data_IF_213592999487
#
_entry.id   IF_213592999487
#
_cell.length_a   1.000
_cell.length_b   1.000
_cell.length_c   1.000
_cell.angle_alpha   90.00
_cell.angle_beta   90.00
_cell.angle_gamma   90.00
#
_symmetry.space_group_name_H-M   'P 1'
#
loop_
_entity.id
_entity.type
_entity.pdbx_description
1 polymer ?
#
# COMPACT_ATOMS: atom_id res chain seq x y z
N UNK A 1 23.76 5.95 7.35
CA UNK A 1 22.46 5.48 7.38
C UNK A 1 22.46 4.13 8.08
N UNK A 2 21.66 3.80 8.43
CA UNK A 2 21.04 2.58 9.26
C UNK A 2 21.53 1.34 8.23
N UNK A 3 21.58 0.16 9.18
CA UNK A 3 22.46 -0.58 8.04
C UNK A 3 20.93 -2.17 8.56
N UNK A 4 20.42 -3.28 7.50
CA UNK A 4 19.42 -3.84 8.05
C UNK A 4 20.79 -5.30 7.66
N UNK A 5 20.45 -6.44 8.22
CA UNK A 5 20.94 -7.47 7.57
C UNK A 5 19.85 -8.50 8.03
N UNK A 6 19.84 -9.13 7.14
CA UNK A 6 18.77 -10.25 6.86
C UNK A 6 19.67 -11.52 6.30
N UNK A 7 18.94 -12.27 7.07
CA UNK A 7 19.33 -14.20 6.95
C UNK A 7 18.47 -14.80 5.91
N UNK A 8 18.56 -15.39 4.82
CA UNK A 8 17.77 -15.89 3.70
C UNK A 8 18.33 -17.45 3.88
N UNK A 9 17.61 -18.15 2.94
CA UNK A 9 18.01 -19.47 2.60
C UNK A 9 19.13 -19.83 1.75
N UNK A 10 19.83 -20.55 2.01
CA UNK A 10 20.77 -20.86 1.06
C UNK A 10 21.05 -20.71 -0.20
N UNK A 11 19.63 -21.67 -0.46
CA UNK A 11 19.18 -21.85 -1.98
C UNK A 11 18.90 -20.68 -2.60
N UNK A 12 18.40 -19.29 -2.13
CA UNK A 12 17.92 -18.63 -2.09
C UNK A 12 18.86 -17.56 -2.78
N UNK A 13 20.22 -17.54 -1.75
CA UNK A 13 21.39 -16.85 -1.85
C UNK A 13 22.11 -17.34 -3.23
N UNK A 14 22.31 -18.69 -3.72
CA UNK A 14 22.63 -19.17 -4.43
C UNK A 14 21.98 -18.95 -5.72
N UNK A 15 20.80 -18.78 -5.71
CA UNK A 15 19.56 -17.97 -7.08
C UNK A 15 20.16 -16.75 -7.73
N UNK A 16 20.32 -15.85 -6.38
CA UNK A 16 20.60 -14.66 -6.28
C UNK A 16 21.67 -14.44 -6.97
N UNK A 17 23.07 -14.82 -6.32
CA UNK A 17 24.18 -15.14 -6.95
C UNK A 17 24.62 -14.96 -8.74
N UNK A 18 23.79 -16.37 -8.81
CA UNK A 18 23.48 -16.22 -10.14
C UNK A 18 22.80 -15.27 -11.03
N UNK A 19 22.30 -14.61 -10.39
CA UNK A 19 21.89 -13.28 -11.38
C UNK A 19 22.57 -12.07 -10.86
N UNK A 20 23.79 -11.97 -10.49
CA UNK A 20 24.52 -11.06 -9.67
C UNK A 20 24.70 -9.79 -10.72
N UNK A 21 24.01 -9.73 -11.76
CA UNK A 21 23.66 -8.55 -12.74
C UNK A 21 22.72 -7.80 -11.82
N UNK A 22 21.85 -7.76 -11.32
CA UNK A 22 20.91 -7.36 -10.28
C UNK A 22 21.27 -6.70 -8.73
N UNK A 23 21.42 -5.86 -8.44
CA UNK A 23 21.61 -4.95 -7.26
C UNK A 23 20.08 -5.17 -6.26
N UNK A 24 20.44 -6.39 -5.95
CA UNK A 24 19.79 -7.03 -4.85
C UNK A 24 19.11 -6.32 -3.93
N UNK A 25 20.55 -5.22 -3.16
CA UNK A 25 20.13 -4.63 -1.90
C UNK A 25 19.00 -2.90 -2.41
N UNK A 26 19.01 -3.18 -3.62
CA UNK A 26 18.17 -1.49 -4.27
C UNK A 26 16.79 -2.34 -4.42
N UNK A 27 16.80 -3.55 -4.87
CA UNK A 27 15.41 -4.42 -4.81
C UNK A 27 14.89 -5.06 -3.19
N UNK A 28 15.57 -4.67 -2.31
CA UNK A 28 15.01 -5.05 -1.36
C UNK A 28 14.47 -3.83 -0.62
N UNK A 29 15.57 -2.98 -0.96
CA UNK A 29 15.41 -1.58 -0.84
C UNK A 29 13.58 -0.67 -1.00
N UNK A 30 13.27 -1.10 -2.15
CA UNK A 30 12.33 -0.83 -2.93
C UNK A 30 11.24 -1.73 -2.47
N UNK A 31 11.19 -2.85 -2.20
CA UNK A 31 10.39 -3.76 -1.40
C UNK A 31 9.47 -2.99 -0.41
N UNK A 32 10.47 -2.96 0.68
CA UNK A 32 10.35 -2.71 2.06
C UNK A 32 9.79 -1.21 2.30
N UNK A 33 10.00 -0.29 1.46
CA UNK A 33 9.54 1.16 1.41
C UNK A 33 8.42 0.90 0.66
N UNK A 34 8.17 0.05 -0.32
CA UNK A 34 6.19 -0.08 -0.86
C UNK A 34 5.71 -0.66 -0.13
N UNK A 35 5.82 -1.61 1.11
CA UNK A 35 5.45 -2.39 1.76
C UNK A 35 5.07 -1.24 3.40
N UNK A 36 5.78 -0.62 3.94
CA UNK A 36 5.61 0.56 4.75
C UNK A 36 4.59 1.38 4.03
N UNK A 37 4.70 2.42 2.65
CA UNK A 37 3.37 3.20 2.53
C UNK A 37 2.13 2.48 2.42
N UNK A 38 2.38 0.81 2.21
CA UNK A 38 0.63 0.39 2.09
C UNK A 38 0.45 0.10 3.45
N UNK A 39 1.09 -0.41 4.57
CA UNK A 39 1.13 -0.32 5.65
C UNK A 39 0.36 1.14 5.99
N UNK A 40 0.78 2.20 6.21
CA UNK A 40 0.92 3.10 6.69
C UNK A 40 -0.85 3.93 5.70
N UNK A 41 -0.77 3.15 4.58
CA UNK A 41 -2.22 3.54 3.67
C UNK A 41 -3.22 2.80 4.27
N UNK A 42 -2.95 1.80 5.00
CA UNK A 42 -3.87 1.03 5.59
C UNK A 42 -4.41 1.53 6.81
N UNK A 43 -3.06 1.69 7.84
CA UNK A 43 -3.37 2.56 9.15
C UNK A 43 -4.06 3.79 8.73
N UNK A 44 -3.96 4.89 7.93
CA UNK A 44 -4.46 5.83 7.81
C UNK A 44 -6.08 6.01 7.16
N UNK A 45 -6.39 4.89 6.50
CA UNK A 45 -7.62 4.17 6.36
C UNK A 45 -8.31 3.73 7.95
N UNK A 46 -7.74 2.72 8.38
CA UNK A 46 -8.39 2.35 9.79
C UNK A 46 -8.57 3.30 10.41
N UNK A 47 -7.14 4.40 10.56
CA UNK A 47 -7.83 5.35 11.96
C UNK A 47 -8.57 6.39 11.55
N UNK A 48 -8.70 6.97 9.97
CA UNK A 48 -10.06 7.44 9.40
C UNK A 48 -11.51 6.30 9.43
N UNK A 49 -11.23 4.95 10.16
CA UNK A 49 -11.97 3.60 10.05
C UNK A 49 -12.45 3.62 11.59
N UNK A 50 -12.43 5.26 12.30
CA UNK A 50 -13.40 5.08 13.28
C UNK A 50 -14.97 5.50 12.35
N UNK A 51 -15.17 4.68 10.89
CA UNK A 51 -15.88 5.12 10.31
C UNK A 51 -17.22 4.42 11.27
N UNK A 52 -17.77 5.93 11.82
CA UNK A 52 -19.24 5.36 12.17
C UNK A 52 -19.85 5.11 11.49
N UNK A 53 -21.62 4.66 12.03
CA UNK A 53 -22.23 4.68 10.61
C UNK A 53 -22.96 5.96 9.87
N UNK A 54 -22.88 6.99 10.67
CA UNK A 54 -23.07 8.70 10.54
C UNK A 54 -21.97 8.78 8.77
N UNK A 55 -20.56 7.86 8.88
CA UNK A 55 -19.82 8.71 7.96
C UNK A 55 -20.21 7.76 6.76
N UNK A 56 -20.44 6.13 6.91
CA UNK A 56 -20.98 5.34 5.71
C UNK A 56 -22.44 6.32 4.93
N UNK A 57 -23.26 7.22 5.76
CA UNK A 57 -24.13 7.51 5.39
C UNK A 57 -24.29 8.74 4.49
N UNK A 58 -22.89 9.65 5.17
CA UNK A 58 -22.96 10.86 4.82
C UNK A 58 -22.16 10.66 3.16
N UNK A 59 -21.30 9.24 2.97
CA UNK A 59 -20.31 9.27 1.78
C UNK A 59 -21.61 8.61 1.20
N UNK A 60 -22.74 7.80 1.23
CA UNK A 60 -23.98 7.35 0.53
C UNK A 60 -24.35 8.67 -0.22
N UNK A 61 -24.68 9.33 0.88
CA UNK A 61 -25.38 10.74 0.34
C UNK A 61 -24.79 11.58 -0.48
N UNK A 62 -23.34 11.54 -0.56
CA UNK A 62 -22.40 12.46 -1.18
C UNK A 62 -22.66 11.79 -2.78
N UNK A 63 -22.48 10.06 -2.60
CA UNK A 63 -22.52 9.90 -3.95
C UNK A 63 -24.10 10.09 -4.61
N UNK A 64 -25.06 9.60 -4.14
CA UNK A 64 -26.25 9.68 -4.52
C UNK A 64 -26.75 10.93 -4.80
N UNK A 65 -26.27 11.87 -4.37
CA UNK A 65 -26.32 13.61 -5.02
C UNK A 65 -25.38 14.12 -6.19
N UNK A 66 -24.27 13.08 -6.49
CA UNK A 66 -23.26 13.64 -7.86
C UNK A 66 -24.00 12.91 -8.39
N UNK A 67 -24.08 11.59 -8.00
CA UNK A 67 -24.88 10.73 -9.28
C UNK A 67 -26.34 11.53 -10.09
N UNK A 68 -27.08 11.94 -9.12
CA UNK A 68 -27.88 12.51 -9.08
C UNK A 68 -28.27 13.83 -10.08
N UNK A 69 -27.14 14.41 -9.88
CA UNK A 69 -26.69 15.49 -10.73
C UNK A 69 -26.20 15.42 -11.89
N UNK A 70 -25.19 14.22 -12.06
CA UNK A 70 -24.80 13.82 -13.12
C UNK A 70 -25.94 13.69 -14.17
N UNK A 71 -26.78 12.42 -13.63
CA UNK A 71 -27.95 12.13 -14.63
C UNK A 71 -29.19 13.42 -14.93
N UNK A 72 -29.63 14.38 -13.87
CA UNK A 72 -30.26 15.64 -14.44
C UNK A 72 -29.81 16.44 -15.11
N UNK A 73 -28.56 16.14 -15.76
CA UNK A 73 -27.76 17.20 -16.21
C UNK A 73 -28.16 17.25 -17.99
N UNK A 74 -28.51 15.94 -18.25
CA UNK A 74 -29.61 15.70 -19.94
C UNK A 74 -30.95 16.01 -19.61
#
# INVERSE_FOLDING_TARGET
MPNVTLSIPEALHEKMKKHSEIRWSEVVRKTISEKIEDLELMEKLSKRSKLTQADVDEIAHKINRDVFKELNKR
#
